data_IF_252569155474
#
_entry.id   IF_252569155474
#
_cell.length_a   1.000
_cell.length_b   1.000
_cell.length_c   1.000
_cell.angle_alpha   90.00
_cell.angle_beta   90.00
_cell.angle_gamma   90.00
#
_symmetry.space_group_name_H-M   'P 1'
#
loop_
_entity.id
_entity.type
_entity.pdbx_description
1 polymer ?
#
# COMPACT_ATOMS: atom_id res chain seq x y z
N UNK A 1 -33.98 -2.01 -10.27
CA UNK A 1 -34.49 -1.42 -11.28
C UNK A 1 -32.75 -1.54 -12.08
N UNK A 2 -32.96 -1.68 -13.25
CA UNK A 2 -31.77 -1.85 -14.08
C UNK A 2 -31.00 -1.06 -14.50
N UNK A 3 -32.14 0.30 -14.38
CA UNK A 3 -31.41 1.65 -14.86
C UNK A 3 -30.66 2.46 -14.34
N UNK A 4 -30.79 1.99 -12.74
CA UNK A 4 -29.85 2.91 -11.82
C UNK A 4 -29.27 2.29 -11.69
N UNK A 5 -28.03 0.88 -12.45
CA UNK A 5 -27.22 0.66 -11.66
C UNK A 5 -25.72 0.33 -13.41
N UNK A 6 -26.84 0.81 -14.61
CA UNK A 6 -26.15 1.37 -15.59
C UNK A 6 -24.39 1.83 -16.01
N UNK A 7 -24.54 2.61 -14.56
CA UNK A 7 -22.93 3.09 -14.33
C UNK A 7 -21.90 2.20 -13.97
N UNK A 8 -22.47 0.77 -13.62
CA UNK A 8 -21.40 -0.24 -13.35
C UNK A 8 -20.54 -0.97 -14.56
N UNK A 9 -21.60 -0.66 -15.98
CA UNK A 9 -21.32 -1.22 -17.19
C UNK A 9 -19.92 -0.78 -17.49
N UNK A 10 -19.78 0.91 -16.77
CA UNK A 10 -18.32 1.87 -17.18
C UNK A 10 -17.14 1.55 -16.50
N UNK A 11 -17.58 0.55 -15.32
CA UNK A 11 -16.41 -0.08 -14.63
C UNK A 11 -15.72 -1.22 -14.82
N UNK A 12 -14.45 -1.43 -14.87
CA UNK A 12 -13.76 -2.76 -15.08
C UNK A 12 -14.82 -3.37 -14.14
N UNK A 13 -15.17 -5.13 -14.35
CA UNK A 13 -15.76 -5.94 -14.38
C UNK A 13 -14.71 -6.73 -13.18
N UNK A 14 -13.28 -7.21 -13.64
CA UNK A 14 -12.37 -7.20 -12.11
C UNK A 14 -12.20 -6.76 -11.29
N UNK A 15 -11.99 -5.49 -11.19
CA UNK A 15 -12.32 -4.92 -9.63
C UNK A 15 -13.24 -5.03 -9.01
N UNK A 16 -14.50 -4.58 -9.49
CA UNK A 16 -15.95 -4.86 -9.13
C UNK A 16 -15.91 -6.31 -8.36
N UNK A 17 -16.03 -7.57 -9.36
CA UNK A 17 -16.09 -8.60 -8.68
C UNK A 17 -14.92 -9.01 -7.62
N UNK A 18 -13.58 -8.55 -7.28
CA UNK A 18 -13.23 -8.20 -6.55
C UNK A 18 -13.15 -7.51 -5.03
N UNK A 19 -14.16 -6.43 -5.49
CA UNK A 19 -14.43 -6.22 -3.99
C UNK A 19 -15.98 -6.98 -3.67
N UNK A 20 -16.40 -7.80 -4.34
CA UNK A 20 -17.63 -8.48 -3.94
C UNK A 20 -16.64 -9.85 -2.77
N UNK A 21 -15.60 -9.86 -3.82
CA UNK A 21 -15.23 -11.21 -2.62
C UNK A 21 -13.85 -10.36 -1.55
N UNK A 22 -13.40 -9.18 -1.59
CA UNK A 22 -13.13 -9.13 -0.47
C UNK A 22 -13.83 -8.47 0.78
N UNK A 23 -15.68 -8.57 0.44
CA UNK A 23 -16.68 -8.36 1.36
C UNK A 23 -16.77 -9.38 1.72
N UNK A 24 -16.94 -10.73 0.98
CA UNK A 24 -17.18 -12.17 1.20
C UNK A 24 -16.29 -12.67 2.29
N UNK A 25 -14.68 -12.31 2.49
CA UNK A 25 -13.85 -12.56 3.21
C UNK A 25 -14.08 -11.81 4.42
N UNK A 26 -14.32 -10.30 4.44
CA UNK A 26 -14.33 -9.66 5.55
C UNK A 26 -15.61 -10.81 6.40
N UNK A 27 -16.65 -10.59 5.84
CA UNK A 27 -17.59 -11.29 6.26
C UNK A 27 -17.47 -12.29 7.08
N UNK A 28 -16.76 -13.54 6.22
CA UNK A 28 -16.20 -14.43 6.97
C UNK A 28 -15.49 -14.68 7.91
N UNK A 29 -14.20 -13.99 7.98
CA UNK A 29 -13.52 -13.63 8.91
C UNK A 29 -14.10 -13.47 10.50
N UNK A 30 -15.46 -12.08 10.51
CA UNK A 30 -16.45 -11.63 11.13
C UNK A 30 -16.74 -13.36 11.73
N UNK A 31 -17.61 -14.18 10.77
CA UNK A 31 -18.18 -14.85 11.94
C UNK A 31 -17.33 -16.37 12.46
N UNK A 32 -16.22 -16.30 11.53
CA UNK A 32 -15.23 -17.28 12.14
C UNK A 32 -14.29 -16.25 13.66
N UNK A 33 -15.18 -15.51 14.16
CA UNK A 33 -14.10 -14.72 15.24
C UNK A 33 -12.37 -14.22 14.72
N UNK A 34 -12.23 -13.86 13.53
CA UNK A 34 -10.91 -13.71 13.21
C UNK A 34 -10.91 -12.19 13.17
N UNK A 35 -11.97 -11.59 12.83
CA UNK A 35 -11.88 -9.73 12.76
C UNK A 35 -13.31 -9.06 13.15
N UNK A 36 -13.34 -7.90 13.76
CA UNK A 36 -14.55 -6.90 13.70
C UNK A 36 -15.56 -7.15 12.74
N UNK A 37 -16.85 -6.80 12.67
CA UNK A 37 -18.01 -6.35 11.99
C UNK A 37 -17.56 -5.45 10.69
N UNK A 38 -17.47 -5.83 9.90
CA UNK A 38 -16.95 -5.06 8.35
C UNK A 38 -17.62 -3.60 8.17
N UNK A 39 -16.20 -2.74 8.68
CA UNK A 39 -17.16 -1.35 7.58
C UNK A 39 -17.41 -0.75 6.77
N UNK A 40 -17.92 0.34 6.52
CA UNK A 40 -18.41 0.76 4.62
C UNK A 40 -16.96 1.81 4.73
N UNK A 41 -16.23 1.12 3.40
CA UNK A 41 -15.26 2.24 2.68
C UNK A 41 -16.08 3.82 1.95
N UNK A 42 -15.07 4.73 2.67
CA UNK A 42 -15.14 5.54 2.59
C UNK A 42 -14.22 6.38 1.51
N UNK A 43 -14.68 7.15 0.40
CA UNK A 43 -14.23 7.92 -0.30
C UNK A 43 -12.86 8.37 -0.07
N UNK A 44 -11.61 8.41 -0.38
CA UNK A 44 -11.02 9.47 -0.04
C UNK A 44 -10.14 8.88 1.02
N UNK A 45 -10.36 7.70 1.67
CA UNK A 45 -9.71 7.24 2.91
C UNK A 45 -8.87 6.22 2.59
N UNK A 46 -9.02 5.16 1.67
CA UNK A 46 -8.60 3.98 1.65
C UNK A 46 -9.15 3.70 0.06
N UNK A 47 -8.82 4.32 -1.26
CA UNK A 47 -9.01 4.33 -2.28
C UNK A 47 -7.77 2.88 -3.04
N UNK A 48 -8.97 2.02 -3.10
CA UNK A 48 -8.18 1.07 -3.67
C UNK A 48 -8.66 -0.11 -4.48
N UNK A 49 -8.05 -0.42 -5.66
CA UNK A 49 -8.70 -1.38 -6.79
C UNK A 49 -7.66 -2.46 -6.71
N UNK A 50 -8.07 -3.83 -7.12
CA UNK A 50 -7.88 -5.14 -7.92
C UNK A 50 -7.74 -5.56 -9.33
N UNK A 51 -6.73 -5.72 -10.03
CA UNK A 51 -6.71 -6.70 -11.54
C UNK A 51 -6.11 -8.02 -11.03
N UNK A 52 -7.02 -8.87 -11.24
CA UNK A 52 -6.46 -10.45 -10.78
C UNK A 52 -5.48 -10.76 -11.93
N UNK A 53 -5.92 -10.49 -13.46
CA UNK A 53 -5.18 -11.01 -14.95
C UNK A 53 -5.89 -9.79 -15.51
N UNK A 54 -4.80 -9.88 -16.39
CA UNK A 54 -5.44 -9.29 -18.39
C UNK A 54 -4.86 -7.93 -17.54
N UNK A 55 -3.65 -7.47 -17.24
CA UNK A 55 -2.50 -6.91 -17.01
C UNK A 55 -1.21 -7.06 -17.82
N UNK A 56 -0.94 -5.80 -18.48
CA UNK A 56 -0.01 -6.44 -19.82
C UNK A 56 1.46 -5.08 -19.00
N UNK A 57 2.11 -5.27 -18.92
CA UNK A 57 3.82 -4.38 -18.47
C UNK A 57 4.23 -3.82 -19.91
N UNK A 58 4.61 -3.00 -19.89
CA UNK A 58 5.24 -2.24 -20.99
C UNK A 58 6.54 -1.45 -20.12
N UNK A 59 7.51 -2.41 -20.24
CA UNK A 59 9.14 -2.05 -18.98
C UNK A 59 9.62 -0.89 -19.69
N UNK A 60 9.93 -0.90 -20.58
CA UNK A 60 10.74 0.14 -21.81
C UNK A 60 10.21 1.46 -21.76
N UNK A 61 9.02 1.45 -22.07
CA UNK A 61 8.06 2.40 -22.31
C UNK A 61 7.44 2.78 -20.82
N UNK A 62 7.78 2.60 -19.94
CA UNK A 62 7.24 2.73 -18.58
C UNK A 62 5.76 2.78 -18.42
N UNK A 63 5.11 1.66 -19.00
CA UNK A 63 3.43 1.92 -19.02
C UNK A 63 2.79 0.34 -18.39
N UNK A 64 1.79 0.75 -18.29
CA UNK A 64 0.63 -0.56 -17.13
C UNK A 64 -0.73 -0.38 -18.17
N UNK A 65 -0.82 -1.34 -18.51
CA UNK A 65 -1.93 -1.71 -19.51
C UNK A 65 -3.48 -2.43 -18.53
N UNK A 66 -3.99 -1.17 -18.42
CA UNK A 66 -4.99 -1.74 -17.18
C UNK A 66 -6.72 -1.87 -18.42
N UNK A 67 -7.54 -3.07 -17.97
CA UNK A 67 -8.64 -2.90 -18.27
C UNK A 67 -9.58 -2.11 -18.62
N UNK A 68 -10.32 -1.33 -19.40
CA UNK A 68 -10.68 -0.34 -19.93
C UNK A 68 -10.58 1.07 -19.65
N UNK A 69 -9.33 1.22 -18.84
CA UNK A 69 -8.63 1.92 -19.02
C UNK A 69 -7.18 2.46 -19.34
N UNK A 70 -6.88 1.23 -20.59
CA UNK A 70 -6.11 1.07 -21.32
C UNK A 70 -4.39 1.80 -21.02
N UNK A 71 -3.51 1.93 -21.38
CA UNK A 71 -2.17 2.18 -20.65
C UNK A 71 -2.03 3.35 -20.19
N UNK A 72 -1.48 3.25 -19.17
CA UNK A 72 -1.16 4.09 -18.20
C UNK A 72 0.41 4.58 -18.14
N UNK A 73 1.03 5.59 -18.24
CA UNK A 73 2.06 5.72 -17.94
C UNK A 73 2.52 6.10 -16.10
N UNK A 74 3.57 5.13 -15.57
CA UNK A 74 3.97 4.43 -14.26
C UNK A 74 5.72 5.11 -14.68
N UNK A 75 5.77 5.76 -12.99
CA UNK A 75 7.42 6.00 -12.59
C UNK A 75 7.81 4.72 -11.97
N UNK A 76 8.56 4.18 -12.78
CA UNK A 76 9.05 2.67 -12.87
C UNK A 76 10.00 2.99 -11.49
N UNK A 77 10.22 2.30 -10.60
CA UNK A 77 10.90 2.43 -9.30
C UNK A 77 11.85 1.24 -9.46
N UNK A 78 11.76 -0.10 -10.15
CA UNK A 78 12.29 -1.08 -10.14
C UNK A 78 12.20 -2.03 -11.55
N UNK A 79 12.82 -2.74 -11.56
CA UNK A 79 12.61 -4.00 -12.80
C UNK A 79 11.30 -4.80 -12.04
N UNK A 80 10.62 -5.38 -12.57
CA UNK A 80 9.29 -6.42 -12.88
C UNK A 80 10.24 -7.49 -13.00
N UNK A 81 10.21 -8.30 -12.56
CA UNK A 81 11.05 -9.57 -12.35
C UNK A 81 9.60 -10.97 -12.65
N UNK A 82 9.99 -11.88 -13.68
CA UNK A 82 9.14 -12.78 -13.05
C UNK A 82 7.55 -12.68 -14.09
N UNK A 83 6.67 -13.70 -13.82
CA UNK A 83 5.24 -13.64 -14.52
C UNK A 83 4.24 -12.46 -13.52
N UNK A 84 3.97 -11.89 -14.00
CA UNK A 84 3.04 -10.87 -13.57
C UNK A 84 1.50 -11.59 -12.66
N UNK A 85 0.94 -11.81 -11.62
CA UNK A 85 -0.24 -12.35 -11.08
C UNK A 85 -1.29 -11.38 -11.28
N UNK A 86 -0.64 -10.66 -10.61
CA UNK A 86 -2.25 -9.36 -10.25
C UNK A 86 -1.26 -7.99 -10.46
N UNK A 87 -2.11 -6.90 -10.31
CA UNK A 87 -1.69 -5.67 -9.48
C UNK A 87 -3.20 -5.05 -8.85
N UNK A 88 -2.76 -4.38 -7.84
CA UNK A 88 -3.17 -3.28 -7.21
C UNK A 88 -3.03 -1.73 -7.32
N UNK A 89 -3.93 -0.99 -7.81
CA UNK A 89 -3.70 0.32 -7.84
C UNK A 89 -4.68 1.49 -6.25
N UNK A 90 -3.74 1.58 -5.94
CA UNK A 90 -4.04 2.69 -4.20
C UNK A 90 -3.25 3.75 -4.72
N UNK A 91 -4.30 4.81 -3.58
CA UNK A 91 -3.94 6.27 -3.58
C UNK A 91 -3.02 6.59 -1.84
N UNK A 92 -2.25 6.92 -2.31
CA UNK A 92 -2.35 7.44 -0.47
C UNK A 92 -0.96 8.90 -0.97
N UNK A 93 -1.86 9.59 0.34
CA UNK A 93 -0.83 11.03 0.09
C UNK A 93 -1.69 12.17 -1.49
N UNK A 94 -2.66 11.83 -2.41
CA UNK A 94 -2.79 12.56 -3.17
C UNK A 94 -2.41 11.81 -4.66
N UNK A 95 -1.30 10.48 -4.18
CA UNK A 95 -0.50 10.05 -5.93
C UNK A 95 -1.18 8.79 -5.66
N UNK A 96 -1.52 8.09 -6.89
CA UNK A 96 -1.53 6.87 -7.24
C UNK A 96 -0.54 6.14 -7.38
N UNK A 97 -0.65 4.91 -6.48
CA UNK A 97 0.53 3.95 -6.91
C UNK A 97 0.65 2.18 -7.43
N UNK A 98 0.84 1.78 -8.44
CA UNK A 98 0.78 0.38 -8.62
C UNK A 98 1.60 -0.66 -8.03
N UNK A 99 0.91 -0.99 -7.60
CA UNK A 99 1.66 -2.86 -6.87
C UNK A 99 1.51 -3.60 -7.36
N UNK A 100 2.58 -4.26 -8.37
CA UNK A 100 3.06 -5.26 -9.09
C UNK A 100 3.29 -6.54 -8.20
N UNK A 101 2.17 -8.03 -8.12
CA UNK A 101 2.93 -9.19 -7.11
C UNK A 101 3.06 -9.76 -8.86
N UNK A 102 4.57 -10.48 -8.89
CA UNK A 102 5.06 -11.43 -9.50
C UNK A 102 5.79 -12.69 -8.95
N UNK A 103 5.70 -13.88 -9.72
CA UNK A 103 5.78 -15.24 -9.48
C UNK A 103 7.24 -15.39 -10.33
N UNK A 104 8.21 -15.57 -9.34
CA UNK A 104 10.09 -15.87 -10.04
C UNK A 104 10.00 -17.01 -9.21
N UNK A 105 10.84 -18.09 -10.13
CA UNK A 105 11.71 -19.23 -9.36
C UNK A 105 13.31 -18.63 -9.27
N UNK A 106 13.41 -18.69 -8.29
CA UNK A 106 14.28 -17.95 -7.28
C UNK A 106 15.06 -19.39 -6.76
N UNK A 107 16.56 -19.43 -7.61
CA UNK A 107 17.28 -20.50 -6.67
C UNK A 107 17.15 -20.07 -5.20
N UNK A 108 17.26 -21.05 -4.26
CA UNK A 108 17.65 -20.34 -2.63
C UNK A 108 19.27 -19.86 -3.18
N UNK A 109 19.35 -18.83 -1.91
CA UNK A 109 20.64 -18.47 -1.70
C UNK A 109 21.23 -19.43 -1.62
N UNK A 110 22.56 -19.91 -2.00
CA UNK A 110 23.90 -20.52 -1.27
C UNK A 110 24.78 -20.05 -1.07
N UNK A 111 24.64 -20.25 0.20
CA UNK A 111 26.08 -19.49 0.93
C UNK A 111 27.16 -20.75 1.04
N UNK A 112 28.44 -20.08 0.82
CA UNK A 112 29.34 -20.67 0.76
C UNK A 112 30.02 -20.55 2.38
N UNK A 113 29.91 -19.73 2.95
CA UNK A 113 30.42 -19.09 4.45
C UNK A 113 30.03 -20.48 5.41
N UNK A 114 30.82 -21.62 6.37
CA UNK A 114 30.39 -21.89 7.39
C UNK A 114 30.78 -21.19 8.61
N UNK A 115 30.63 -19.78 8.51
CA UNK A 115 30.72 -18.83 9.98
C UNK A 115 29.09 -18.72 10.11
N UNK A 116 28.90 -19.12 11.85
CA UNK A 116 27.80 -18.37 12.06
C UNK A 116 27.83 -16.80 12.93
N UNK A 117 26.29 -16.22 12.70
CA UNK A 117 27.04 -15.18 13.72
C UNK A 117 25.43 -15.27 14.37
N UNK A 118 25.25 -14.89 15.83
CA UNK A 118 23.86 -14.74 16.48
C UNK A 118 23.67 -13.23 16.55
N UNK A 119 22.39 -13.54 16.59
CA UNK A 119 21.49 -12.08 15.70
C UNK A 119 20.60 -11.99 17.43
N UNK A 120 20.87 -10.96 18.46
CA UNK A 120 19.78 -10.53 19.19
C UNK A 120 19.17 -9.18 18.71
N UNK A 121 17.72 -9.17 18.84
CA UNK A 121 16.81 -8.13 18.18
C UNK A 121 16.37 -7.40 19.79
N UNK A 122 16.51 -6.51 19.36
CA UNK A 122 15.89 -5.59 20.42
C UNK A 122 15.37 -4.36 20.61
N UNK A 123 14.48 -3.41 21.75
CA UNK A 123 13.68 -2.02 21.31
C UNK A 123 14.47 -0.80 21.42
N UNK A 124 16.01 -1.39 22.38
CA UNK A 124 16.90 -0.38 23.03
C UNK A 124 18.16 -0.63 22.02
N UNK A 125 18.35 -1.64 22.01
CA UNK A 125 19.40 -1.64 20.32
C UNK A 125 18.60 -2.71 19.44
N UNK A 126 18.86 -2.09 18.19
CA UNK A 126 17.95 -2.56 17.32
C UNK A 126 18.41 -4.04 16.50
N UNK A 127 19.90 -4.07 16.90
CA UNK A 127 20.63 -5.85 16.58
C UNK A 127 21.79 -5.71 17.40
N UNK A 128 21.99 -6.44 18.31
CA UNK A 128 23.47 -7.04 18.60
C UNK A 128 23.36 -8.56 18.17
N UNK A 129 25.09 -8.02 17.70
CA UNK A 129 25.41 -9.34 17.22
C UNK A 129 26.17 -10.26 18.29
N UNK A 130 26.51 -11.57 17.92
CA UNK A 130 27.62 -12.30 18.96
C UNK A 130 28.71 -11.97 18.89
N UNK A 131 29.55 -11.04 17.96
CA UNK A 131 30.80 -10.35 17.59
C UNK A 131 30.98 -8.90 18.49
N UNK A 132 29.74 -8.61 19.56
CA UNK A 132 29.54 -7.41 20.18
C UNK A 132 29.54 -6.06 19.16
N UNK A 133 28.96 -6.38 17.83
CA UNK A 133 28.71 -5.39 17.05
C UNK A 133 27.07 -4.84 17.46
N UNK A 134 26.78 -3.42 17.46
CA UNK A 134 25.59 -3.51 18.33
C UNK A 134 24.89 -1.98 16.57
N UNK A 135 23.55 -2.16 16.99
CA UNK A 135 22.77 -1.94 15.45
C UNK A 135 22.20 -0.99 16.48
N UNK A 136 21.86 0.78 16.24
CA UNK A 136 20.85 1.21 16.90
C UNK A 136 19.95 1.70 16.28
N UNK A 137 18.62 2.02 16.99
CA UNK A 137 17.48 2.15 16.04
C UNK A 137 17.18 3.28 15.72
N UNK A 138 16.85 3.60 14.61
CA UNK A 138 16.53 4.95 13.58
C UNK A 138 15.41 5.74 14.60
N UNK A 139 14.83 6.52 15.19
CA UNK A 139 13.83 6.60 16.06
C UNK A 139 13.62 7.84 15.67
N UNK A 140 12.91 7.39 13.96
CA UNK A 140 12.29 8.66 12.33
C UNK A 140 10.95 9.15 13.70
N UNK A 141 10.42 8.46 14.17
CA UNK A 141 9.01 9.24 15.13
C UNK A 141 9.52 10.24 15.72
N UNK A 142 10.71 9.72 16.89
CA UNK A 142 10.65 11.33 17.97
C UNK A 142 11.53 12.41 17.10
N UNK A 143 12.27 12.44 16.02
CA UNK A 143 12.28 13.15 15.16
C UNK A 143 11.18 14.04 14.85
N UNK A 144 10.42 13.56 14.35
CA UNK A 144 9.27 13.92 13.20
C UNK A 144 7.92 14.25 14.37
N UNK A 145 7.98 13.81 15.82
CA UNK A 145 7.04 14.26 16.95
C UNK A 145 6.53 15.65 16.97
N UNK A 146 7.54 16.49 17.53
CA UNK A 146 7.22 17.99 17.44
C UNK A 146 6.50 18.92 16.18
N UNK A 147 7.06 18.26 15.40
CA UNK A 147 6.83 18.49 13.77
C UNK A 147 5.09 18.21 13.57
N UNK A 148 4.60 16.67 14.28
CA UNK A 148 4.12 16.10 13.73
C UNK A 148 2.08 16.78 14.80
N UNK A 149 2.69 17.17 16.20
CA UNK A 149 2.16 17.87 16.67
C UNK A 149 1.65 19.02 16.56
N UNK A 150 2.49 20.19 15.76
CA UNK A 150 2.41 21.53 15.47
C UNK A 150 1.03 21.10 14.42
N UNK A 151 1.62 20.30 13.40
CA UNK A 151 1.22 20.11 12.41
C UNK A 151 -1.01 19.88 12.40
N UNK A 152 -0.72 18.87 13.50
CA UNK A 152 -1.89 18.57 14.02
C UNK A 152 -3.09 19.51 14.87
N UNK A 153 -2.36 20.52 15.73
CA UNK A 153 -2.68 21.72 16.09
C UNK A 153 -3.29 22.75 15.19
N UNK A 154 -2.25 23.22 14.02
CA UNK A 154 -2.47 23.74 13.05
C UNK A 154 -3.95 23.33 12.00
N UNK A 155 -4.05 22.09 11.76
CA UNK A 155 -5.33 21.04 11.38
C UNK A 155 -6.55 21.38 12.08
N UNK A 156 -6.72 21.03 13.35
CA UNK A 156 -7.62 21.27 14.62
C UNK A 156 -8.53 22.84 14.08
N UNK A 157 -7.71 24.03 14.26
CA UNK A 157 -8.36 24.99 13.56
C UNK A 157 -8.68 25.59 12.78
N UNK A 158 -8.59 24.52 11.90
CA UNK A 158 -9.29 24.57 10.54
C UNK A 158 -10.45 23.97 10.21
N UNK A 159 -11.38 24.65 9.57
CA UNK A 159 -12.86 24.85 9.33
C UNK A 159 -12.35 23.16 8.77
N UNK A 160 -13.51 22.22 9.04
CA UNK A 160 -13.13 20.80 8.37
C UNK A 160 -13.67 20.73 7.20
N UNK A 161 -13.03 20.23 6.11
CA UNK A 161 -13.39 19.91 5.20
C UNK A 161 -12.75 21.23 3.59
N UNK A 162 -12.42 22.24 4.12
CA UNK A 162 -12.28 23.49 3.89
C UNK A 162 -10.72 22.75 2.67
N UNK A 163 -10.94 23.78 1.81
CA UNK A 163 -9.41 23.26 1.07
C UNK A 163 -8.12 23.37 1.78
N UNK A 164 -8.13 24.42 3.06
CA UNK A 164 -6.88 24.75 3.33
C UNK A 164 -7.25 23.55 4.50
N UNK A 165 -7.88 23.12 5.15
CA UNK A 165 -8.27 21.79 6.29
C UNK A 165 -7.22 20.60 5.24
N UNK A 166 -7.53 20.09 3.83
CA UNK A 166 -7.09 19.32 3.24
C UNK A 166 -6.02 19.88 3.06
N UNK A 167 -5.41 20.31 2.35
CA UNK A 167 -3.93 21.36 2.40
C UNK A 167 -3.25 20.57 3.77
N UNK A 168 -3.13 20.89 4.75
CA UNK A 168 -3.17 20.64 5.63
C UNK A 168 -2.87 19.08 6.56
N UNK A 169 -4.62 18.82 5.90
CA UNK A 169 -4.34 16.97 6.23
C UNK A 169 -3.31 16.38 5.19
N UNK A 170 -3.18 16.46 4.26
CA UNK A 170 -2.44 16.00 3.07
C UNK A 170 -0.69 16.36 3.66
N UNK A 171 -0.42 17.26 4.73
CA UNK A 171 0.87 18.00 4.86
C UNK A 171 1.30 16.95 6.12
N UNK A 172 0.20 16.13 7.33
CA UNK A 172 0.43 15.55 8.05
C UNK A 172 0.70 13.51 7.30
N UNK A 173 -0.24 13.79 6.11
CA UNK A 173 0.10 12.20 5.70
C UNK A 173 1.41 12.11 4.87
N UNK A 174 2.04 13.13 4.14
CA UNK A 174 3.52 13.21 4.13
C UNK A 174 4.31 12.66 5.19
N UNK A 175 4.18 13.25 6.22
CA UNK A 175 4.98 13.14 7.38
C UNK A 175 4.95 12.00 8.02
N UNK A 176 3.93 11.19 7.91
CA UNK A 176 3.53 9.75 8.00
C UNK A 176 4.32 8.36 6.86
N UNK A 177 4.51 9.04 5.80
CA UNK A 177 5.14 7.99 4.74
C UNK A 177 6.02 8.24 4.50
N UNK A 178 7.37 9.30 5.37
CA UNK A 178 8.76 9.24 5.46
C UNK A 178 8.90 8.27 6.84
#
# INVERSE_FOLDING_TARGET
DLTETQWLKEAPSQPLQQSLKDLERAYKNFFQNRAAFPRFKKRGVSDAFRYPQGVKLDQENSRIFLTKLGWIRYRKSREVIGVVKNVTVSQSCGKWYASIQTESEISGPHHESSSMIGLDVGVAKLATLSDGTVYHPVKSFKASQRKLAVLQRQLSRKEKFSANWQKQKRKIQRLHSH
#
